data_IF_564734152336
#
_entry.id   IF_564734152336
#
_cell.length_a   1.000
_cell.length_b   1.000
_cell.length_c   1.000
_cell.angle_alpha   90.00
_cell.angle_beta   90.00
_cell.angle_gamma   90.00
#
_symmetry.space_group_name_H-M   'P 1'
#
loop_
_entity.id
_entity.type
_entity.pdbx_description
1 polymer ?
#
# COMPACT_ATOMS: atom_id res chain seq x y z
N UNK A 1 -18.73 -77.72 7.85
CA UNK A 1 -19.62 -77.23 7.27
C UNK A 1 -20.17 -76.24 7.48
N UNK A 2 -19.62 -74.14 7.15
CA UNK A 2 -20.61 -73.62 7.77
C UNK A 2 -21.98 -73.35 8.40
N UNK A 3 -22.52 -72.92 8.93
CA UNK A 3 -22.40 -71.24 9.80
C UNK A 3 -22.61 -70.21 8.98
N UNK A 4 -23.57 -69.30 9.18
CA UNK A 4 -24.70 -69.12 9.90
C UNK A 4 -25.42 -67.87 9.43
N UNK A 5 -26.53 -68.06 9.81
CA UNK A 5 -27.29 -66.99 9.82
C UNK A 5 -27.79 -65.78 8.76
N UNK A 6 -28.85 -65.52 7.97
CA UNK A 6 -28.96 -64.28 7.40
C UNK A 6 -29.15 -62.65 8.24
N UNK A 7 -28.18 -61.73 7.47
CA UNK A 7 -28.38 -60.53 8.44
C UNK A 7 -28.90 -59.36 7.15
N UNK A 8 -30.05 -58.24 7.15
CA UNK A 8 -30.13 -57.62 6.08
C UNK A 8 -29.29 -56.33 6.67
N UNK A 9 -29.12 -55.77 5.57
CA UNK A 9 -28.33 -54.80 5.55
C UNK A 9 -29.16 -53.25 5.52
N UNK A 10 -29.59 -52.94 7.18
CA UNK A 10 -29.65 -51.27 7.17
C UNK A 10 -29.34 -49.85 6.42
N UNK A 11 -29.81 -49.66 5.15
CA UNK A 11 -30.16 -48.51 4.29
C UNK A 11 -29.66 -47.31 4.88
N UNK A 12 -28.75 -47.46 5.67
CA UNK A 12 -28.69 -45.26 6.20
C UNK A 12 -28.54 -44.74 5.01
N UNK A 13 -30.17 -44.12 5.00
CA UNK A 13 -30.40 -42.83 3.74
C UNK A 13 -29.47 -41.91 4.73
N UNK A 14 -28.21 -41.26 3.99
CA UNK A 14 -27.69 -39.72 3.92
C UNK A 14 -28.32 -39.00 3.47
N UNK A 15 -29.13 -37.89 4.46
CA UNK A 15 -29.57 -36.82 4.35
C UNK A 15 -28.58 -35.86 3.60
N UNK A 16 -28.10 -35.41 2.55
CA UNK A 16 -27.56 -34.56 2.31
C UNK A 16 -28.12 -33.63 2.51
N UNK A 17 -27.90 -32.51 3.48
CA UNK A 17 -27.97 -31.67 3.72
C UNK A 17 -27.23 -30.50 2.87
N UNK A 18 -28.29 -29.77 1.37
CA UNK A 18 -27.93 -28.97 0.87
C UNK A 18 -27.79 -27.77 1.70
N UNK A 19 -26.50 -27.09 2.55
CA UNK A 19 -26.31 -25.99 3.20
C UNK A 19 -26.56 -25.18 1.58
N UNK A 20 -27.55 -24.71 1.51
CA UNK A 20 -27.83 -23.27 0.68
C UNK A 20 -27.37 -22.14 1.81
N UNK A 21 -25.45 -21.97 1.40
CA UNK A 21 -24.64 -20.68 2.70
C UNK A 21 -26.29 -19.62 1.34
N UNK A 22 -26.60 -18.65 2.76
CA UNK A 22 -27.07 -17.63 2.30
C UNK A 22 -25.88 -16.80 1.76
N UNK A 23 -25.78 -16.84 0.29
CA UNK A 23 -25.06 -15.71 -0.44
C UNK A 23 -25.34 -14.45 0.36
N UNK A 24 -24.69 -13.28 0.82
CA UNK A 24 -24.69 -12.22 1.36
C UNK A 24 -24.63 -11.91 -0.51
N UNK A 25 -25.68 -11.09 -0.82
CA UNK A 25 -25.70 -10.45 -2.15
C UNK A 25 -25.01 -9.06 -1.26
N UNK A 26 -23.62 -9.28 -1.56
CA UNK A 26 -23.07 -7.97 -1.25
C UNK A 26 -23.22 -7.33 -2.84
N UNK A 27 -23.46 -5.82 -2.84
CA UNK A 27 -24.00 -5.57 -4.34
C UNK A 27 -22.08 -5.33 -5.09
N UNK A 28 -22.23 -5.47 -6.38
CA UNK A 28 -21.25 -5.84 -6.95
C UNK A 28 -20.64 -4.01 -6.90
N UNK A 29 -19.44 -4.35 -7.08
CA UNK A 29 -18.71 -3.00 -6.48
C UNK A 29 -18.62 -2.20 -7.73
N UNK A 30 -18.72 -0.81 -8.17
CA UNK A 30 -19.14 -0.38 -9.11
C UNK A 30 -17.08 0.50 -9.36
N UNK A 31 -17.17 0.04 -10.53
CA UNK A 31 -15.33 0.14 -11.00
C UNK A 31 -15.82 1.73 -11.11
N UNK A 32 -16.30 2.23 -11.34
CA UNK A 32 -16.42 3.53 -11.47
C UNK A 32 -15.34 4.46 -11.00
N UNK A 33 -16.16 3.75 -9.28
CA UNK A 33 -15.26 4.56 -8.31
C UNK A 33 -14.34 3.59 -7.78
N UNK A 34 -13.07 4.01 -7.13
CA UNK A 34 -12.31 3.49 -6.74
C UNK A 34 -11.40 4.18 -5.82
N UNK A 35 -11.33 3.34 -4.52
CA UNK A 35 -10.63 3.58 -3.87
C UNK A 35 -9.12 2.66 -3.48
N UNK A 36 -7.76 3.46 -3.42
CA UNK A 36 -6.59 3.06 -3.53
C UNK A 36 -5.62 3.19 -2.56
N UNK A 37 -5.28 2.20 -1.75
CA UNK A 37 -3.79 2.77 -0.52
C UNK A 37 -2.50 2.87 -1.56
N UNK A 38 -1.87 3.41 -0.91
CA UNK A 38 -0.11 3.55 -2.17
C UNK A 38 0.18 2.24 -0.70
N UNK A 39 1.48 1.78 -1.47
CA UNK A 39 2.02 0.77 -0.50
C UNK A 39 3.30 1.42 -0.08
N UNK A 40 4.27 1.12 0.70
CA UNK A 40 5.48 2.16 1.22
C UNK A 40 6.26 0.68 1.92
N UNK A 41 7.43 1.25 2.36
CA UNK A 41 8.48 0.42 3.37
C UNK A 41 9.54 1.55 3.79
N UNK A 42 10.29 0.82 5.06
CA UNK A 42 10.70 1.82 5.89
C UNK A 42 11.64 0.43 7.32
N UNK A 43 12.46 1.27 7.23
CA UNK A 43 13.19 0.10 8.51
C UNK A 43 12.70 0.41 10.01
N UNK A 44 12.44 -0.70 10.48
CA UNK A 44 11.69 -0.52 12.14
C UNK A 44 12.17 0.41 12.72
N UNK A 45 10.92 1.16 13.43
CA UNK A 45 10.91 2.23 14.03
C UNK A 45 11.25 3.79 13.63
N UNK A 46 11.14 3.18 12.28
CA UNK A 46 10.77 4.47 11.69
C UNK A 46 9.22 4.66 10.86
N UNK A 47 8.74 6.12 10.44
CA UNK A 47 7.42 6.13 10.14
C UNK A 47 7.65 6.21 8.57
N UNK A 48 6.76 5.74 7.95
CA UNK A 48 5.83 5.57 6.40
C UNK A 48 5.01 6.39 6.71
N UNK A 49 4.41 6.98 5.80
CA UNK A 49 3.21 7.51 4.86
C UNK A 49 2.53 6.93 3.70
N UNK A 50 1.27 6.55 3.60
CA UNK A 50 0.51 5.50 3.12
C UNK A 50 -0.67 6.72 2.77
N UNK A 51 -1.03 6.77 1.18
CA UNK A 51 -1.65 7.77 0.95
C UNK A 51 -3.31 7.30 0.37
N UNK A 52 -4.16 7.67 0.78
CA UNK A 52 -5.59 7.09 0.35
C UNK A 52 -5.72 7.77 -1.33
N UNK A 53 -6.01 7.12 -2.12
CA UNK A 53 -6.11 7.93 -3.81
C UNK A 53 -7.75 7.47 -4.06
N UNK A 54 -8.55 8.35 -4.78
CA UNK A 54 -9.39 8.09 -5.74
C UNK A 54 -10.19 8.38 -6.77
N UNK A 55 -10.16 7.55 -7.44
CA UNK A 55 -10.58 7.57 -8.60
C UNK A 55 -11.89 7.37 -9.26
N UNK A 56 -12.39 8.47 -10.12
CA UNK A 56 -14.11 8.56 -10.60
C UNK A 56 -13.92 8.71 -11.69
N UNK A 57 -14.77 7.90 -12.24
CA UNK A 57 -15.01 7.88 -13.77
C UNK A 57 -17.06 7.57 -14.06
N UNK A 58 -17.32 7.47 -12.58
CA UNK A 58 -18.84 7.65 -12.70
C UNK A 58 -18.95 9.51 -12.86
N UNK A 59 -20.44 9.40 -12.07
CA UNK A 59 -20.63 11.19 -11.74
C UNK A 59 -20.19 11.70 -10.49
N UNK A 60 -20.52 13.04 -10.48
CA UNK A 60 -20.12 13.59 -9.36
C UNK A 60 -20.18 12.89 -7.84
N UNK A 61 -19.75 12.93 -6.96
CA UNK A 61 -19.69 12.28 -5.80
C UNK A 61 -20.10 13.66 -4.77
N UNK A 62 -20.58 13.09 -3.93
CA UNK A 62 -20.79 14.34 -2.57
C UNK A 62 -20.71 13.68 -1.55
N UNK A 63 -20.28 13.11 -0.84
CA UNK A 63 -19.81 11.95 0.34
C UNK A 63 -18.87 11.42 -0.30
N UNK A 64 -18.24 10.77 0.87
CA UNK A 64 -17.41 9.13 0.95
C UNK A 64 -17.11 8.81 2.41
N UNK A 65 -17.22 7.59 2.90
CA UNK A 65 -16.92 7.14 3.81
C UNK A 65 -15.83 5.83 3.77
N UNK A 66 -14.60 5.81 4.64
CA UNK A 66 -14.66 4.57 4.71
C UNK A 66 -13.65 4.11 5.88
N UNK A 67 -13.65 2.60 6.14
CA UNK A 67 -12.26 2.78 7.34
C UNK A 67 -11.02 1.90 6.65
N UNK A 68 -9.89 1.89 7.12
CA UNK A 68 -8.76 1.42 6.75
C UNK A 68 -7.97 0.94 8.40
N UNK A 69 -7.92 -0.58 7.75
CA UNK A 69 -7.37 -1.60 8.87
C UNK A 69 -6.18 -1.74 8.78
N UNK A 70 -5.33 -1.96 9.92
CA UNK A 70 -4.19 -2.49 10.13
C UNK A 70 -3.56 -3.36 11.37
N UNK A 71 -2.63 -4.20 11.42
CA UNK A 71 -2.67 -4.94 12.50
C UNK A 71 -1.65 -4.20 13.83
N UNK A 72 -1.96 -3.81 14.72
CA UNK A 72 -1.45 -2.95 15.78
C UNK A 72 0.17 -3.55 15.86
N UNK A 73 -0.42 -4.95 16.04
CA UNK A 73 1.32 -5.64 16.59
C UNK A 73 2.47 -5.19 15.49
N UNK A 74 2.29 -4.47 14.65
CA UNK A 74 3.35 -4.56 13.40
C UNK A 74 3.09 -2.81 12.86
N UNK A 75 1.77 -2.51 13.19
CA UNK A 75 1.86 -1.23 12.99
C UNK A 75 1.77 0.01 13.71
N UNK A 76 1.70 1.22 14.56
CA UNK A 76 1.10 2.46 14.88
C UNK A 76 0.23 3.18 14.18
N UNK A 77 -1.03 3.20 14.14
CA UNK A 77 -1.28 4.55 13.04
C UNK A 77 -1.18 6.20 14.01
N UNK A 78 0.08 6.89 13.74
CA UNK A 78 0.34 8.13 14.02
C UNK A 78 -0.51 9.36 14.32
N UNK A 79 -0.52 9.91 12.79
CA UNK A 79 -1.38 10.90 12.28
C UNK A 79 -2.96 10.64 11.35
N UNK A 80 -3.54 11.20 10.63
CA UNK A 80 -4.39 10.95 9.40
C UNK A 80 -4.71 12.26 9.17
N UNK A 81 -4.18 12.53 8.37
CA UNK A 81 -4.77 14.23 7.85
C UNK A 81 -5.56 14.23 6.03
N UNK A 82 -6.56 15.35 5.88
CA UNK A 82 -6.75 15.39 4.39
C UNK A 82 -6.18 15.65 3.87
N UNK A 83 -5.74 15.20 2.54
CA UNK A 83 -5.32 15.71 1.35
C UNK A 83 -6.08 16.84 0.14
N UNK A 84 -5.52 17.15 -0.52
CA UNK A 84 -5.87 18.48 -1.46
C UNK A 84 -7.53 18.20 -2.30
N UNK A 85 -7.47 16.74 -2.06
CA UNK A 85 -8.60 16.04 -2.72
C UNK A 85 -9.81 15.92 -1.96
N UNK A 86 -9.61 16.01 -0.71
CA UNK A 86 -11.03 16.33 0.22
C UNK A 86 -10.66 17.47 0.56
N UNK A 87 -9.80 18.50 1.17
CA UNK A 87 -9.79 19.62 1.49
C UNK A 87 -10.34 20.63 0.58
N UNK A 88 -10.21 20.79 -0.73
CA UNK A 88 -10.39 21.35 -1.63
C UNK A 88 -11.67 20.75 -2.29
N UNK A 89 -12.06 20.03 -1.76
CA UNK A 89 -13.55 19.46 -2.84
C UNK A 89 -14.88 20.05 -2.68
N UNK A 90 -14.84 21.14 -1.81
CA UNK A 90 -16.74 22.19 -1.71
C UNK A 90 -15.57 23.04 -2.73
N UNK A 91 -15.60 23.20 -4.07
CA UNK A 91 -15.14 23.89 -5.34
C UNK A 91 -14.06 25.11 -4.83
N UNK A 92 -12.56 24.09 -4.17
CA UNK A 92 -11.62 24.61 -3.88
C UNK A 92 -11.77 25.17 -2.40
N UNK A 93 -13.03 24.95 -2.02
CA UNK A 93 -12.76 25.15 -0.26
C UNK A 93 -12.93 23.96 0.66
N UNK A 94 -13.05 23.75 1.85
CA UNK A 94 -13.02 22.49 2.73
C UNK A 94 -14.42 22.47 2.76
N UNK A 95 -14.41 20.44 2.70
CA UNK A 95 -16.07 19.84 2.83
C UNK A 95 -16.76 20.72 4.01
N UNK A 96 -18.24 20.69 3.87
CA UNK A 96 -18.90 21.13 5.40
C UNK A 96 -18.95 19.99 6.63
N UNK A 97 -18.75 19.21 6.54
CA UNK A 97 -18.41 17.86 6.99
C UNK A 97 -16.90 17.09 6.73
N UNK A 98 -16.36 16.63 8.08
CA UNK A 98 -14.88 15.98 7.78
C UNK A 98 -14.65 15.51 8.79
N UNK A 99 -15.20 14.32 9.40
CA UNK A 99 -14.35 13.65 10.66
C UNK A 99 -13.48 12.43 10.37
N UNK A 100 -12.60 12.15 11.20
CA UNK A 100 -11.33 11.48 11.06
C UNK A 100 -11.43 10.68 12.31
N UNK A 101 -11.88 9.28 12.45
CA UNK A 101 -11.54 8.61 14.20
C UNK A 101 -10.97 7.79 13.95
N UNK A 102 -9.79 7.18 14.87
CA UNK A 102 -8.32 6.06 14.92
C UNK A 102 -8.73 5.49 16.48
N UNK A 103 -8.47 4.50 16.17
CA UNK A 103 -8.39 2.88 17.47
C UNK A 103 -6.89 2.54 17.06
N UNK A 104 -6.57 1.60 17.49
CA UNK A 104 -4.96 0.92 17.50
C UNK A 104 -5.20 0.08 15.99
N UNK A 105 -6.36 -1.14 15.73
CA UNK A 105 -7.00 -1.84 14.77
C UNK A 105 -6.76 -0.84 13.36
N UNK A 106 -7.33 0.44 13.25
CA UNK A 106 -7.72 1.00 11.90
C UNK A 106 -7.93 2.66 12.28
N UNK A 107 -8.00 3.30 11.67
CA UNK A 107 -9.03 5.27 11.34
C UNK A 107 -10.38 4.69 10.20
N UNK A 108 -10.73 5.63 10.26
CA UNK A 108 -11.93 5.78 9.41
C UNK A 108 -11.74 7.70 8.89
N UNK A 109 -12.10 7.53 7.77
CA UNK A 109 -12.70 9.03 7.43
C UNK A 109 -14.62 9.02 6.95
N UNK A 110 -14.73 10.01 7.36
CA UNK A 110 -16.27 10.50 7.30
C UNK A 110 -16.36 11.59 6.79
N UNK A 111 -16.53 11.88 5.27
CA UNK A 111 -16.52 13.13 4.37
C UNK A 111 -18.14 13.75 3.57
N UNK A 112 -18.78 15.14 3.95
CA UNK A 112 -19.81 15.57 3.12
C UNK A 112 -19.49 16.41 2.74
N UNK A 113 -19.22 16.80 1.47
CA UNK A 113 -18.13 17.95 0.34
C UNK A 113 -19.46 18.89 0.68
N UNK A 114 -20.53 19.07 0.40
CA UNK A 114 -21.61 20.24 0.58
C UNK A 114 -22.84 19.42 1.13
N UNK A 115 -23.38 20.22 2.21
CA UNK A 115 -24.28 19.52 3.08
C UNK A 115 -25.75 20.42 2.46
N UNK A 116 -25.92 21.40 2.27
CA UNK A 116 -27.03 21.65 1.63
C UNK A 116 -26.59 22.12 0.26
N UNK A 117 -25.98 22.56 -0.59
CA UNK A 117 -25.90 22.95 -2.03
C UNK A 117 -25.15 21.27 -2.89
N UNK A 118 -25.03 21.59 -3.84
CA UNK A 118 -24.90 20.66 -5.09
C UNK A 118 -23.49 20.59 -5.60
N UNK A 119 -22.26 20.75 -4.74
CA UNK A 119 -21.26 21.02 -5.19
C UNK A 119 -20.78 19.62 -4.59
N UNK A 120 -19.19 19.01 -5.55
CA UNK A 120 -18.83 17.24 -5.17
C UNK A 120 -17.69 17.35 -6.00
N UNK A 121 -17.31 16.11 -6.01
CA UNK A 121 -15.98 15.96 -6.91
C UNK A 121 -16.46 15.22 -7.98
N UNK A 122 -16.51 16.19 -9.05
CA UNK A 122 -16.35 15.64 -10.49
C UNK A 122 -15.44 14.72 -10.73
N UNK A 123 -15.57 13.82 -11.92
CA UNK A 123 -15.19 12.67 -12.48
C UNK A 123 -13.24 13.64 -12.56
N UNK A 124 -12.61 12.19 -12.28
CA UNK A 124 -11.04 12.45 -12.39
C UNK A 124 -10.58 11.51 -11.79
N UNK A 125 -8.79 11.34 -11.77
CA UNK A 125 -8.19 10.04 -11.47
C UNK A 125 -7.25 11.01 -10.18
N UNK A 126 -6.58 9.93 -9.62
CA UNK A 126 -5.63 10.10 -8.84
C UNK A 126 -5.98 10.91 -7.68
N UNK A 127 -7.04 11.46 -7.17
CA UNK A 127 -7.55 12.46 -6.56
C UNK A 127 -6.63 12.27 -4.60
N UNK A 128 -5.67 12.56 -4.38
CA UNK A 128 -5.57 12.29 -3.11
C UNK A 128 -6.22 12.41 -2.28
N UNK A 129 -7.21 11.72 -1.35
CA UNK A 129 -8.09 12.55 -0.43
C UNK A 129 -7.79 12.48 1.00
N UNK A 130 -7.05 11.26 1.82
CA UNK A 130 -6.20 11.18 3.02
C UNK A 130 -4.39 10.81 2.84
N UNK A 131 -4.34 11.19 3.82
CA UNK A 131 -2.70 10.56 4.54
C UNK A 131 -2.76 10.07 5.60
N UNK A 132 -2.51 8.84 5.98
CA UNK A 132 -1.74 8.19 7.25
C UNK A 132 -0.87 7.73 7.71
N UNK A 133 0.07 8.35 8.35
CA UNK A 133 1.64 8.47 9.14
C UNK A 133 1.66 7.01 9.98
N UNK A 134 2.20 5.88 9.91
CA UNK A 134 2.65 4.78 10.28
C UNK A 134 4.01 4.86 11.03
N UNK A 135 4.33 4.42 12.38
CA UNK A 135 5.17 4.16 12.88
C UNK A 135 5.22 2.50 12.62
N UNK A 136 6.44 1.99 12.18
CA UNK A 136 6.67 0.20 11.64
C UNK A 136 7.71 -0.44 13.14
N UNK A 137 6.09 -1.08 14.25
CA UNK A 137 6.50 -1.49 15.44
C UNK A 137 7.05 -2.73 15.32
N UNK A 138 7.04 -3.69 13.55
CA UNK A 138 6.73 -5.34 13.68
C UNK A 138 8.08 -5.55 13.19
N UNK A 139 8.50 -6.73 12.96
CA UNK A 139 9.81 -7.18 12.98
C UNK A 139 10.55 -6.69 11.50
N UNK A 140 11.61 -6.85 11.07
CA UNK A 140 12.36 -6.69 9.99
C UNK A 140 12.25 -7.59 9.12
N UNK A 141 12.07 -7.74 8.06
CA UNK A 141 11.56 -8.58 7.30
C UNK A 141 9.98 -8.21 6.89
N UNK A 142 9.10 -7.96 7.76
CA UNK A 142 7.53 -8.82 7.68
C UNK A 142 7.29 -7.43 6.39
N UNK A 143 6.34 -8.16 5.65
CA UNK A 143 5.25 -7.62 5.20
C UNK A 143 4.00 -6.99 5.84
N UNK A 144 3.76 -6.07 6.58
CA UNK A 144 2.15 -5.71 6.99
C UNK A 144 1.42 -5.32 5.68
N UNK A 145 0.17 -5.68 5.84
CA UNK A 145 -0.94 -5.30 5.27
C UNK A 145 -1.47 -4.43 5.56
N UNK A 146 -2.50 -3.58 4.86
CA UNK A 146 -2.79 -2.34 5.47
C UNK A 146 -4.32 -2.09 4.34
N UNK A 147 -5.29 -2.66 4.63
CA UNK A 147 -6.86 -3.05 4.09
C UNK A 147 -7.82 -1.74 4.15
N UNK A 148 -8.60 -1.76 3.25
CA UNK A 148 -9.57 -1.00 3.27
C UNK A 148 -10.95 -2.19 3.99
N UNK A 149 -11.63 -1.70 4.78
CA UNK A 149 -12.05 -2.30 5.86
C UNK A 149 -13.43 -1.74 6.36
N UNK A 150 -14.15 -2.60 7.14
CA UNK A 150 -15.37 -2.02 8.18
C UNK A 150 -14.52 -2.17 9.05
N UNK A 151 -14.31 -0.05 9.62
CA UNK A 151 -13.75 0.66 11.01
C UNK A 151 -14.49 -0.03 11.87
N UNK A 152 -13.28 -0.81 13.16
CA UNK A 152 -13.62 -1.42 14.24
C UNK A 152 -13.61 -0.79 14.79
N UNK A 153 -13.71 0.81 15.00
CA UNK A 153 -14.12 1.96 16.24
C UNK A 153 -15.63 1.68 15.91
N UNK A 154 -16.50 2.61 16.95
CA UNK A 154 -17.47 3.47 17.22
C UNK A 154 -17.80 4.76 16.70
N UNK A 155 -18.58 5.23 15.18
CA UNK A 155 -19.52 4.05 14.69
C UNK A 155 -18.97 3.14 13.69
N UNK A 156 -19.17 1.97 13.50
CA UNK A 156 -18.43 1.39 12.74
C UNK A 156 -18.80 2.06 11.42
N UNK A 157 -17.83 2.10 10.20
CA UNK A 157 -17.58 2.48 9.09
C UNK A 157 -17.43 1.76 7.96
N UNK A 158 -18.02 1.39 6.94
CA UNK A 158 -18.08 0.71 5.86
C UNK A 158 -17.85 1.51 4.78
N UNK A 159 -16.94 0.93 3.89
CA UNK A 159 -16.56 1.60 2.87
C UNK A 159 -17.59 1.89 1.84
N UNK A 160 -17.86 3.14 1.36
CA UNK A 160 -19.22 3.66 0.39
C UNK A 160 -18.87 5.44 0.04
N UNK A 161 -19.29 5.74 -1.10
CA UNK A 161 -19.64 6.55 -1.91
C UNK A 161 -20.96 6.86 -2.40
N UNK A 162 -21.47 8.49 -2.27
CA UNK A 162 -22.70 8.76 -2.44
C UNK A 162 -22.54 9.78 -3.47
N UNK A 163 -23.14 9.50 -4.62
CA UNK A 163 -24.05 10.30 -5.58
C UNK A 163 -24.95 10.70 -5.33
N UNK A 164 -25.53 11.91 -5.04
CA UNK A 164 -26.38 12.37 -4.41
C UNK A 164 -27.03 12.07 -3.15
N UNK A 165 -28.10 11.36 -3.19
CA UNK A 165 -28.59 10.79 -1.65
C UNK A 165 -28.27 8.81 -2.30
N UNK A 166 -27.36 8.26 -3.92
CA UNK A 166 -27.55 6.99 -3.34
C UNK A 166 -26.22 6.48 -3.07
N UNK A 167 -26.07 5.35 -2.39
CA UNK A 167 -24.68 4.96 -1.60
C UNK A 167 -24.26 3.61 -2.76
N UNK A 168 -23.12 3.89 -3.29
CA UNK A 168 -22.54 3.39 -4.15
C UNK A 168 -21.07 2.73 -3.27
N UNK A 169 -20.95 1.45 -3.68
CA UNK A 169 -20.14 0.78 -3.41
C UNK A 169 -18.74 0.53 -4.23
N UNK A 170 -17.58 1.28 -3.56
CA UNK A 170 -16.49 1.34 -4.83
C UNK A 170 -15.74 0.00 -4.48
N UNK A 171 -14.74 0.15 -5.55
CA UNK A 171 -13.64 -1.47 -5.56
C UNK A 171 -12.60 -0.78 -4.95
N UNK A 172 -12.25 -1.33 -3.98
CA UNK A 172 -11.10 -1.20 -3.11
C UNK A 172 -9.58 -1.84 -3.69
N UNK A 173 -8.68 -1.01 -3.63
CA UNK A 173 -7.30 -1.59 -3.67
C UNK A 173 -6.61 -1.62 -2.54
N UNK A 174 -6.02 -2.49 -1.89
CA UNK A 174 -5.27 -2.50 -0.74
C UNK A 174 -4.18 -2.09 -0.76
N UNK A 175 -3.22 -1.84 0.79
CA UNK A 175 -1.81 -1.75 0.15
C UNK A 175 -1.15 -2.38 1.24
N UNK A 176 0.42 -2.54 1.38
CA UNK A 176 1.03 -2.89 2.22
C UNK A 176 2.25 -2.11 2.46
N UNK A 177 2.99 -2.42 3.60
CA UNK A 177 3.88 -1.80 4.28
C UNK A 177 5.15 -2.80 4.83
N UNK A 178 6.18 -2.59 3.85
CA UNK A 178 7.54 -3.43 4.35
C UNK A 178 8.27 -3.32 5.02
N UNK A 179 8.65 -3.80 6.09
CA UNK A 179 9.19 -3.45 7.32
C UNK A 179 10.48 -3.68 7.18
N UNK A 180 11.68 -3.24 6.81
CA UNK A 180 13.11 -3.88 6.96
C UNK A 180 13.40 -5.02 5.64
N UNK A 181 12.38 -4.66 4.37
CA UNK A 181 12.81 -5.15 3.32
C UNK A 181 12.48 -4.55 2.00
N UNK A 182 13.42 -3.19 1.88
CA UNK A 182 13.64 -2.12 0.53
C UNK A 182 15.22 -2.32 0.35
N UNK A 183 15.67 -1.43 0.16
CA UNK A 183 16.94 -0.84 0.01
C UNK A 183 17.13 0.38 -0.50
N UNK A 184 18.77 1.19 0.07
CA UNK A 184 18.98 2.50 -0.47
C UNK A 184 19.31 2.38 -1.38
N UNK A 185 18.75 3.23 -2.77
CA UNK A 185 19.37 3.47 -4.47
C UNK A 185 20.82 4.04 -3.96
N UNK A 186 21.65 3.95 -4.56
CA UNK A 186 22.95 3.94 -4.35
C UNK A 186 23.65 3.82 -3.05
N UNK A 187 23.41 2.42 -2.36
CA UNK A 187 23.77 1.92 -1.52
C UNK A 187 24.34 -0.04 -2.07
N UNK A 188 24.74 0.26 -3.15
CA UNK A 188 24.93 -0.75 -3.74
C UNK A 188 25.97 -1.99 -2.96
N UNK A 189 26.85 -1.72 -1.97
CA UNK A 189 27.76 -2.42 -1.21
C UNK A 189 26.61 -2.92 -0.04
N UNK A 190 25.73 -2.21 -0.10
CA UNK A 190 24.37 -2.65 1.49
C UNK A 190 25.00 -2.64 2.99
N UNK A 191 26.16 -1.47 3.21
CA UNK A 191 26.77 -1.08 4.31
C UNK A 191 26.18 0.01 4.93
N UNK A 192 25.14 0.72 4.46
CA UNK A 192 24.35 1.53 5.30
C UNK A 192 24.63 3.12 4.91
N UNK A 193 25.11 3.13 4.47
CA UNK A 193 25.62 4.62 3.97
C UNK A 193 26.19 4.90 2.42
N UNK A 194 25.42 5.54 1.73
CA UNK A 194 25.63 6.21 0.30
C UNK A 194 27.04 6.69 0.34
N UNK A 195 28.30 6.01 0.14
CA UNK A 195 29.32 7.16 -0.41
C UNK A 195 30.54 6.58 -1.54
N UNK A 196 31.54 6.66 -1.25
CA UNK A 196 32.43 6.31 -2.14
C UNK A 196 32.62 5.10 -2.38
N UNK A 197 32.65 4.07 -1.38
CA UNK A 197 32.67 2.64 -1.60
C UNK A 197 31.65 2.27 -2.29
N UNK A 198 30.37 2.57 -2.49
CA UNK A 198 28.96 2.36 -3.36
C UNK A 198 29.97 2.08 -4.73
N UNK A 199 30.25 3.26 -5.26
CA UNK A 199 30.68 3.38 -6.87
C UNK A 199 32.33 2.56 -7.28
N UNK A 200 32.90 2.09 -5.93
CA UNK A 200 34.02 1.20 -5.76
C UNK A 200 33.58 -0.15 -6.12
N UNK A 201 32.85 -0.28 -5.49
CA UNK A 201 32.13 -1.88 -5.34
C UNK A 201 31.28 -2.18 -6.60
N UNK A 202 30.70 -1.61 -7.29
CA UNK A 202 29.88 -1.54 -8.45
C UNK A 202 31.03 -1.63 -9.52
N UNK A 203 31.88 -0.62 -9.54
CA UNK A 203 33.26 -1.08 -10.75
C UNK A 203 33.86 -2.64 -10.64
N UNK A 204 34.43 -2.84 -9.09
CA UNK A 204 34.58 -4.14 -9.07
C UNK A 204 33.80 -5.60 -9.33
N UNK A 205 32.44 -5.29 -9.40
CA UNK A 205 31.25 -6.16 -10.10
C UNK A 205 31.12 -6.08 -11.02
N UNK A 206 31.55 -4.72 -11.69
CA UNK A 206 31.27 -4.74 -13.28
C UNK A 206 32.60 -5.82 -14.21
N UNK A 207 34.02 -5.03 -13.73
CA UNK A 207 34.89 -5.59 -14.46
C UNK A 207 36.00 -6.21 -13.68
N UNK A 208 35.74 -6.48 -12.52
CA UNK A 208 37.09 -7.49 -11.60
C UNK A 208 36.66 -8.28 -10.84
N UNK A 209 35.51 -8.86 -10.21
CA UNK A 209 34.69 -9.55 -9.26
C UNK A 209 33.80 -9.78 -9.74
N UNK A 210 32.78 -10.90 -10.31
CA UNK A 210 31.59 -10.78 -10.49
C UNK A 210 30.63 -11.29 -9.08
N UNK A 211 31.39 -10.81 -7.63
CA UNK A 211 30.33 -11.32 -6.72
C UNK A 211 29.17 -10.01 -7.28
N UNK A 212 28.02 -11.42 -7.07
CA UNK A 212 26.41 -10.66 -6.91
C UNK A 212 26.40 -9.52 -5.91
N UNK A 213 26.39 -7.77 -6.37
CA UNK A 213 25.77 -7.04 -5.67
C UNK A 213 24.59 -7.41 -4.00
N UNK A 214 24.08 -7.40 -3.06
CA UNK A 214 23.37 -7.55 -2.00
C UNK A 214 21.88 -7.19 -3.08
N UNK A 215 21.81 -6.17 -3.26
CA UNK A 215 20.58 -5.72 -4.42
C UNK A 215 21.33 -4.84 -5.90
N UNK A 216 20.47 -5.91 -6.51
CA UNK A 216 20.80 -5.22 -8.17
C UNK A 216 20.15 -3.53 -8.49
N UNK A 217 18.75 -3.59 -7.53
CA UNK A 217 18.41 -2.15 -7.58
C UNK A 217 18.93 -0.92 -7.00
N UNK A 218 19.82 -1.43 -5.58
CA UNK A 218 20.81 -0.88 -5.17
C UNK A 218 21.84 0.04 -6.11
N UNK A 219 22.35 -0.93 -6.99
CA UNK A 219 23.31 -1.10 -7.64
C UNK A 219 23.00 -0.14 -9.46
N UNK A 220 21.68 -0.19 -9.84
CA UNK A 220 20.92 0.66 -10.78
C UNK A 220 20.66 2.03 -10.36
N UNK A 221 21.30 2.85 -10.23
CA UNK A 221 21.67 4.66 -9.46
C UNK A 221 20.81 5.50 -10.31
N UNK A 222 20.78 4.92 -11.76
CA UNK A 222 20.14 5.94 -12.60
C UNK A 222 18.67 5.84 -12.95
N UNK A 223 18.35 4.37 -12.59
CA UNK A 223 16.96 4.00 -12.35
C UNK A 223 16.34 3.39 -14.19
N UNK A 224 17.41 2.72 -14.76
CA UNK A 224 17.14 2.32 -16.26
C UNK A 224 16.98 1.01 -16.61
N UNK A 225 17.02 0.36 -15.50
CA UNK A 225 16.82 -1.18 -15.35
C UNK A 225 17.82 -1.48 -16.09
N UNK A 226 19.01 -1.41 -15.70
CA UNK A 226 20.48 -1.60 -16.58
C UNK A 226 21.47 -1.43 -15.56
N UNK A 227 22.08 -2.52 -14.90
CA UNK A 227 23.37 -2.12 -14.07
C UNK A 227 24.86 -2.07 -15.09
N UNK A 228 25.37 -1.04 -15.28
CA UNK A 228 26.76 -0.60 -16.12
C UNK A 228 27.33 1.02 -15.76
N UNK A 229 28.27 1.09 -16.72
CA UNK A 229 29.40 2.24 -15.74
C UNK A 229 28.35 3.77 -15.88
N UNK A 230 27.14 3.94 -16.53
CA UNK A 230 26.39 5.11 -16.52
C UNK A 230 25.90 5.13 -14.89
N UNK A 231 25.45 3.83 -14.19
CA UNK A 231 25.41 4.32 -12.54
C UNK A 231 26.71 4.49 -12.09
N UNK A 232 27.90 4.21 -12.53
CA UNK A 232 29.16 4.64 -11.21
C UNK A 232 29.09 6.06 -12.18
N UNK A 233 28.77 6.95 -12.85
CA UNK A 233 29.23 7.81 -13.35
C UNK A 233 28.20 8.74 -12.67
N UNK A 234 26.52 8.33 -12.71
CA UNK A 234 25.74 9.07 -12.15
C UNK A 234 26.09 9.52 -10.78
N UNK A 235 26.30 8.01 -9.98
CA UNK A 235 26.95 8.15 -8.38
C UNK A 235 27.79 9.36 -8.02
N UNK A 236 28.99 9.15 -8.77
CA UNK A 236 30.50 9.56 -8.72
C UNK A 236 29.75 11.39 -9.19
N UNK A 237 28.90 11.43 -10.02
CA UNK A 237 28.57 13.32 -10.24
C UNK A 237 27.56 13.52 -9.30
N UNK A 238 26.52 12.59 -8.63
CA UNK A 238 25.49 13.14 -7.11
C UNK A 238 26.45 13.53 -6.29
N UNK A 239 27.91 12.56 -5.95
CA UNK A 239 28.75 12.89 -4.90
C UNK A 239 29.73 14.20 -4.67
N UNK A 240 30.06 14.54 -5.87
CA UNK A 240 30.99 15.18 -6.08
C UNK A 240 30.61 16.65 -6.79
N UNK A 241 29.41 16.76 -7.99
CA UNK A 241 29.21 17.71 -8.82
C UNK A 241 28.06 18.23 -8.05
N UNK A 242 27.12 17.63 -7.09
CA UNK A 242 25.87 18.03 -6.64
C UNK A 242 24.74 18.07 -8.11
N UNK A 243 24.95 16.97 -8.51
CA UNK A 243 23.87 16.14 -10.01
C UNK A 243 22.28 15.88 -8.89
N UNK A 244 21.35 15.61 -9.54
CA UNK A 244 19.73 15.48 -8.87
C UNK A 244 19.68 14.62 -8.17
N UNK A 245 19.58 14.23 -7.11
CA UNK A 245 19.67 13.24 -5.98
C UNK A 245 19.08 12.11 -7.10
N UNK A 246 19.24 11.02 -6.57
CA UNK A 246 19.10 9.26 -7.23
C UNK A 246 17.49 9.09 -7.12
N UNK A 247 16.83 8.91 -8.02
CA UNK A 247 15.34 8.53 -7.99
C UNK A 247 15.45 7.75 -6.40
N UNK A 248 13.77 8.05 -5.83
CA UNK A 248 13.88 7.06 -4.82
C UNK A 248 13.70 5.51 -5.06
N UNK A 249 14.29 4.76 -4.21
CA UNK A 249 14.06 5.23 -2.81
C UNK A 249 15.94 5.63 -2.47
N UNK A 250 15.62 7.01 -2.43
CA UNK A 250 16.69 7.29 -1.77
C UNK A 250 16.29 9.03 -1.06
N UNK A 251 17.04 9.49 0.26
CA UNK A 251 18.24 8.36 0.94
C UNK A 251 17.56 7.75 1.94
N UNK A 252 16.31 7.43 2.11
CA UNK A 252 15.98 6.10 3.12
C UNK A 252 15.58 5.18 2.19
N UNK A 253 15.43 3.79 3.03
CA UNK A 253 15.04 2.63 2.53
C UNK A 253 13.54 3.22 1.96
N UNK A 254 13.68 1.90 0.99
CA UNK A 254 12.04 2.41 0.14
C UNK A 254 11.86 0.95 -1.12
N UNK A 255 10.94 0.82 -1.23
CA UNK A 255 10.61 -0.40 -2.68
C UNK A 255 11.06 0.46 -3.89
N UNK A 256 11.48 -0.32 -4.61
CA UNK A 256 11.62 0.02 -6.23
C UNK A 256 10.28 0.77 -6.70
N UNK A 257 10.18 2.39 -7.18
CA UNK A 257 8.87 2.46 -7.38
C UNK A 257 8.55 2.22 -8.82
N UNK A 258 9.47 2.01 -9.70
CA UNK A 258 9.69 1.72 -11.06
C UNK A 258 10.31 0.23 -11.68
N UNK A 259 9.51 -0.58 -11.07
CA UNK A 259 9.47 -2.28 -11.81
C UNK A 259 9.82 -1.88 -12.85
N UNK A 260 11.07 -2.88 -12.54
CA UNK A 260 11.97 -3.60 -14.09
C UNK A 260 11.99 -5.10 -13.51
N UNK A 261 13.09 -5.54 -14.20
CA UNK A 261 13.83 -7.02 -14.11
C UNK A 261 14.52 -7.44 -12.84
N UNK A 262 15.15 -5.97 -12.46
CA UNK A 262 16.43 -5.97 -11.33
C UNK A 262 15.64 -6.27 -10.05
N UNK A 263 16.14 -6.68 -9.04
CA UNK A 263 15.24 -7.13 -7.91
C UNK A 263 16.60 -6.83 -6.50
N UNK A 264 15.97 -6.93 -5.16
CA UNK A 264 17.11 -6.87 -4.35
C UNK A 264 17.28 -8.76 -3.46
N UNK A 265 17.29 -9.87 -4.63
CA UNK A 265 17.03 -11.14 -4.19
C UNK A 265 17.66 -11.48 -2.84
N UNK A 266 18.69 -10.79 -2.52
CA UNK A 266 19.78 -11.25 -1.42
C UNK A 266 19.47 -10.18 -0.03
N UNK A 267 19.00 -10.92 0.80
CA UNK A 267 18.24 -10.00 2.20
C UNK A 267 18.03 -8.57 1.70
N UNK A 268 17.62 -7.85 2.99
CA UNK A 268 17.07 -6.61 3.50
C UNK A 268 18.18 -5.81 2.85
N UNK A 269 18.40 -5.30 2.19
CA UNK A 269 19.26 -4.20 2.34
C UNK A 269 19.16 -2.75 2.55
N UNK A 270 17.75 -2.64 3.52
CA UNK A 270 17.88 -1.67 4.40
C UNK A 270 18.44 -2.42 5.86
N UNK A 271 19.58 -1.88 6.51
CA UNK A 271 19.96 -1.83 7.27
C UNK A 271 19.52 -2.49 8.76
#
# INVERSE_FOLDING_TARGET
MRSDSQLLPTLLSTMMIWYFGVAACHGQANPDYQLSLSSGSGQQGTTVDLIVSFDNTGETVRAWAFGVCSDPDQLTIIDVISESGTTTSNNGGMPDFIEINMVAEGWSANVIIDLFGSVGLDPGLGYPIHRATYALDGVEGAVASVEFCVYPGVPQVTPVVFIGANPETPVLIDGTISIGAGFIRSDCNGLSGVNLADPIFLLGYLFVDPTLPPCLDACDVNDDGSINIADVIYHLAYLFHGFSPPLPPWPFCGDDPTADSLDCDLFGACP
#
